data_IF_453206870231
#
_entry.id   IF_453206870231
#
_cell.length_a   1.000
_cell.length_b   1.000
_cell.length_c   1.000
_cell.angle_alpha   90.00
_cell.angle_beta   90.00
_cell.angle_gamma   90.00
#
_symmetry.space_group_name_H-M   'P 1'
#
loop_
_entity.id
_entity.type
_entity.pdbx_description
1 polymer ?
#
# COMPACT_ATOMS: atom_id res chain seq x y z
N UNK A 1 -0.50 -2.59 -0.18
CA UNK A 1 -0.74 -1.14 0.52
C UNK A 1 -1.80 -0.61 0.41
N UNK A 2 -2.70 0.46 1.37
CA UNK A 2 -3.92 0.91 0.61
C UNK A 2 -3.42 2.10 0.22
N UNK A 3 -3.77 3.40 -0.76
CA UNK A 3 -4.23 4.67 -1.72
C UNK A 3 -3.65 5.46 -0.42
N UNK A 4 -4.49 5.07 0.68
CA UNK A 4 -4.69 6.58 1.98
C UNK A 4 -2.95 6.51 2.47
N UNK A 5 -2.62 5.40 2.64
CA UNK A 5 -1.51 5.48 3.33
C UNK A 5 -0.53 5.66 2.52
N UNK A 6 0.58 5.25 1.25
CA UNK A 6 0.98 5.64 0.25
C UNK A 6 0.64 6.63 -0.35
N UNK A 7 -0.63 7.16 -0.55
CA UNK A 7 -0.39 8.28 -1.66
C UNK A 7 -0.60 9.77 -0.14
N UNK A 8 -2.31 9.34 0.25
CA UNK A 8 -2.87 10.69 0.74
C UNK A 8 -2.20 10.90 1.93
N UNK A 9 -0.78 9.64 2.29
CA UNK A 9 0.00 10.44 3.52
C UNK A 9 1.26 10.53 2.87
N UNK A 10 2.40 9.40 2.51
CA UNK A 10 3.65 9.29 1.85
C UNK A 10 4.01 10.30 0.79
N UNK A 11 3.27 9.96 0.24
CA UNK A 11 3.65 10.90 -1.44
C UNK A 11 3.40 12.41 -1.07
N UNK A 12 2.05 12.65 -0.30
CA UNK A 12 1.63 14.12 0.20
C UNK A 12 2.79 14.68 0.72
N UNK A 13 3.01 14.04 2.14
CA UNK A 13 4.12 14.75 2.77
C UNK A 13 5.30 14.76 2.13
N UNK A 14 6.06 13.73 1.15
CA UNK A 14 7.34 13.37 0.49
C UNK A 14 7.22 14.99 -0.67
N UNK A 15 6.22 15.57 -1.16
CA UNK A 15 6.09 16.35 -2.01
C UNK A 15 6.46 17.76 -1.10
N UNK A 16 5.97 17.88 0.19
CA UNK A 16 6.25 18.90 1.24
C UNK A 16 5.11 18.84 1.90
N UNK A 17 3.34 19.03 1.59
CA UNK A 17 2.45 19.30 2.20
C UNK A 17 2.69 18.26 3.10
N UNK A 18 1.68 18.40 4.75
CA UNK A 18 1.60 18.41 6.26
C UNK A 18 -0.14 18.18 6.43
N UNK A 19 0.31 17.62 7.33
CA UNK A 19 -1.18 16.64 7.91
C UNK A 19 -0.71 17.50 9.55
N UNK A 20 -1.76 18.19 10.26
CA UNK A 20 -2.01 18.89 11.33
C UNK A 20 -2.89 18.41 12.12
N UNK A 21 -2.04 18.29 13.56
CA UNK A 21 -2.91 18.27 14.71
C UNK A 21 -4.42 18.91 14.97
N UNK A 22 -5.28 18.43 15.16
CA UNK A 22 -6.68 19.23 15.17
C UNK A 22 -7.36 18.76 16.57
N UNK A 23 -8.46 19.52 16.89
CA UNK A 23 -9.15 19.20 17.73
C UNK A 23 -10.37 18.60 17.61
N UNK A 24 -10.67 17.48 18.34
CA UNK A 24 -12.06 17.15 17.91
C UNK A 24 -13.48 17.69 18.04
N UNK A 25 -13.23 19.31 18.81
CA UNK A 25 -14.55 19.80 19.09
C UNK A 25 -14.73 21.04 17.99
N UNK A 26 -14.05 21.26 16.98
CA UNK A 26 -14.06 22.25 16.30
C UNK A 26 -15.15 21.65 15.23
N UNK A 27 -16.55 22.21 15.03
CA UNK A 27 -17.89 21.47 13.86
C UNK A 27 -16.73 21.17 13.00
N UNK A 28 -17.39 20.49 12.01
CA UNK A 28 -17.10 19.83 10.61
C UNK A 28 -17.77 21.02 9.53
N UNK A 29 -18.73 21.65 10.50
CA UNK A 29 -19.23 22.94 9.30
C UNK A 29 -18.41 23.79 9.09
N UNK A 30 -17.68 24.47 10.64
CA UNK A 30 -16.41 25.55 10.35
C UNK A 30 -15.47 24.99 9.29
N UNK A 31 -15.28 24.28 9.69
CA UNK A 31 -13.50 23.31 8.84
C UNK A 31 -14.36 23.45 7.55
N UNK A 32 -15.39 23.10 6.63
CA UNK A 32 -15.70 23.24 5.44
C UNK A 32 -15.73 24.25 5.13
N UNK A 33 -16.07 25.67 5.93
CA UNK A 33 -16.22 26.78 5.55
C UNK A 33 -14.80 27.40 5.11
N UNK A 34 -13.49 26.37 5.55
CA UNK A 34 -11.90 27.20 5.20
C UNK A 34 -11.31 26.02 4.65
N UNK A 35 -12.47 24.82 3.74
CA UNK A 35 -12.00 23.92 3.31
C UNK A 35 -10.54 23.20 3.67
N UNK A 36 -10.95 22.60 5.02
CA UNK A 36 -9.80 22.06 5.60
C UNK A 36 -10.54 20.70 6.35
N UNK A 37 -10.18 19.30 5.06
CA UNK A 37 -10.65 18.03 5.84
C UNK A 37 -10.37 17.66 7.23
N UNK A 38 -11.39 16.99 7.59
CA UNK A 38 -10.51 16.06 8.98
C UNK A 38 -10.89 14.62 9.33
N UNK A 39 -9.65 13.93 9.48
CA UNK A 39 -9.51 12.89 9.78
C UNK A 39 -9.80 12.10 11.30
N UNK A 40 -10.78 12.63 12.01
CA UNK A 40 -10.49 12.60 13.65
C UNK A 40 -10.04 13.32 14.29
N UNK A 41 -8.81 13.52 14.51
CA UNK A 41 -8.07 14.33 15.06
C UNK A 41 -6.99 15.05 14.35
N UNK A 42 -6.59 14.44 12.93
CA UNK A 42 -5.81 15.30 11.81
C UNK A 42 -6.62 15.83 10.90
N UNK A 43 -6.10 17.24 10.69
CA UNK A 43 -6.60 17.99 9.97
C UNK A 43 -5.82 17.91 8.30
N UNK A 44 -6.43 18.28 7.38
CA UNK A 44 -5.60 18.70 6.11
C UNK A 44 -6.42 19.84 5.02
N UNK A 45 -5.61 20.36 4.77
CA UNK A 45 -5.53 21.36 3.82
C UNK A 45 -6.43 20.79 2.19
N UNK A 46 -7.68 21.38 1.68
CA UNK A 46 -7.94 20.75 0.68
C UNK A 46 -7.54 21.24 -0.24
N UNK A 47 -6.87 22.35 -0.51
CA UNK A 47 -5.86 22.97 -1.74
C UNK A 47 -4.43 22.17 -1.73
N UNK A 48 -4.21 21.94 -0.82
CA UNK A 48 -2.88 20.85 -0.88
C UNK A 48 -3.21 19.37 -0.87
N UNK A 49 -4.33 19.13 -0.53
CA UNK A 49 -4.68 17.64 -1.87
C UNK A 49 -5.25 17.67 -2.99
N UNK A 50 -5.68 19.09 -3.62
CA UNK A 50 -6.09 19.10 -4.76
C UNK A 50 -4.55 19.29 -6.02
N UNK A 51 -3.88 20.40 -5.02
CA UNK A 51 -2.21 19.78 -5.47
C UNK A 51 -1.50 19.42 -5.37
N UNK A 52 -1.68 17.70 -4.84
CA UNK A 52 -1.14 16.58 -4.55
C UNK A 52 -1.95 15.65 -6.26
N UNK A 53 -3.13 15.61 -6.49
CA UNK A 53 -3.86 14.97 -7.27
C UNK A 53 -3.03 15.74 -8.43
N UNK A 54 -3.16 16.68 -8.81
CA UNK A 54 -2.55 17.72 -9.70
C UNK A 54 -1.20 17.24 -10.01
N UNK A 55 -0.48 16.93 -9.18
CA UNK A 55 0.83 16.21 -9.04
C UNK A 55 0.80 14.96 -9.88
N UNK A 56 -0.03 13.83 -9.35
CA UNK A 56 -0.43 12.83 -9.91
C UNK A 56 -0.48 12.74 -11.44
N UNK A 57 -1.60 13.70 -11.64
CA UNK A 57 -1.92 13.62 -13.10
C UNK A 57 -0.67 14.55 -14.01
N UNK A 58 -0.14 15.07 -13.27
CA UNK A 58 1.60 15.70 -14.24
C UNK A 58 2.21 14.45 -14.67
N UNK A 59 2.25 13.29 -13.19
CA UNK A 59 3.57 12.07 -13.87
C UNK A 59 2.45 11.51 -14.54
N UNK A 60 1.12 11.03 -14.53
CA UNK A 60 0.48 10.15 -15.82
C UNK A 60 0.41 10.73 -16.53
N UNK A 61 0.41 12.37 -17.19
CA UNK A 61 0.45 12.51 -18.68
C UNK A 61 1.63 12.71 -19.00
N UNK A 62 3.10 12.39 -18.23
CA UNK A 62 4.64 12.25 -18.68
C UNK A 62 4.64 10.73 -19.14
N UNK A 63 3.63 10.00 -18.73
CA UNK A 63 3.57 8.68 -19.37
C UNK A 63 3.57 7.82 -20.32
N UNK A 64 3.70 6.84 -21.20
CA UNK A 64 2.65 6.06 -22.35
C UNK A 64 1.35 6.21 -21.69
N UNK A 65 0.14 6.16 -22.32
CA UNK A 65 -1.11 6.04 -22.12
C UNK A 65 -1.66 4.81 -22.52
N UNK A 66 -1.15 3.77 -21.72
CA UNK A 66 -1.45 2.60 -21.71
C UNK A 66 -1.76 2.21 -20.24
N UNK A 67 -2.59 0.68 -20.01
CA UNK A 67 -2.94 0.19 -18.87
C UNK A 67 -1.07 0.15 -17.78
N UNK A 68 -1.28 0.49 -16.56
CA UNK A 68 -0.25 0.14 -16.17
C UNK A 68 -0.76 -0.75 -14.38
N UNK A 69 0.20 -1.55 -14.06
CA UNK A 69 -0.35 -1.86 -12.64
C UNK A 69 -0.10 -0.87 -11.83
N UNK A 70 -0.52 -0.57 -10.67
CA UNK A 70 -0.60 -0.05 -9.58
C UNK A 70 1.02 -0.10 -9.21
N UNK A 71 1.72 -0.69 -9.48
CA UNK A 71 3.08 -1.45 -8.74
C UNK A 71 4.19 -0.48 -9.88
N UNK A 72 3.55 -0.29 -11.24
CA UNK A 72 4.10 0.06 -12.22
C UNK A 72 3.87 1.84 -11.96
N UNK A 73 2.79 2.14 -12.05
CA UNK A 73 2.58 3.65 -11.58
C UNK A 73 3.55 4.25 -10.54
N UNK A 74 3.09 3.04 -9.09
CA UNK A 74 3.70 3.41 -7.73
C UNK A 74 5.35 3.84 -8.53
N UNK A 75 6.39 2.93 -8.58
CA UNK A 75 7.06 3.20 -9.00
C UNK A 75 7.71 4.16 -9.64
N UNK A 76 6.84 4.58 -10.84
CA UNK A 76 7.17 6.19 -11.57
C UNK A 76 6.69 7.68 -10.44
N UNK A 77 5.85 7.67 -9.12
CA UNK A 77 5.84 8.24 -8.78
C UNK A 77 7.69 8.26 -7.54
N UNK A 78 7.76 7.01 -7.54
CA UNK A 78 9.34 6.71 -6.52
C UNK A 78 10.17 7.23 -7.46
N UNK A 79 10.25 7.27 -8.76
CA UNK A 79 11.27 8.36 -9.57
C UNK A 79 11.33 9.33 -9.44
N UNK A 80 9.95 9.57 -9.10
CA UNK A 80 9.50 11.34 -9.34
C UNK A 80 10.24 12.15 -8.55
N UNK A 81 9.55 11.20 -7.07
CA UNK A 81 10.24 11.44 -5.78
C UNK A 81 11.79 11.53 -5.44
N UNK A 82 12.57 10.80 -6.26
CA UNK A 82 13.88 10.83 -5.83
C UNK A 82 14.68 12.33 -6.40
N UNK A 83 13.52 12.82 -7.60
CA UNK A 83 14.21 14.18 -7.78
C UNK A 83 13.28 15.07 -7.30
N UNK A 84 12.28 15.55 -7.05
CA UNK A 84 11.10 16.43 -6.50
C UNK A 84 10.83 15.99 -5.01
N UNK A 85 11.52 15.03 -3.94
CA UNK A 85 11.16 15.44 -2.99
C UNK A 85 11.05 16.15 -1.97
N UNK A 86 10.69 16.51 -0.91
CA UNK A 86 11.21 17.55 0.25
C UNK A 86 11.49 16.71 1.20
N UNK A 87 10.88 15.92 1.63
CA UNK A 87 10.64 15.22 2.48
C UNK A 87 11.63 13.83 2.29
N UNK A 88 12.74 13.63 3.21
CA UNK A 88 13.68 12.32 2.60
C UNK A 88 13.26 11.06 3.48
N UNK A 89 12.13 10.65 3.89
CA UNK A 89 11.94 9.39 5.09
C UNK A 89 10.85 9.16 4.19
N UNK A 90 10.30 9.17 2.74
CA UNK A 90 9.07 8.49 1.97
C UNK A 90 9.24 7.06 2.18
N UNK A 91 8.44 6.26 2.24
CA UNK A 91 8.37 4.74 1.93
C UNK A 91 8.71 4.94 0.58
N UNK A 92 7.45 5.08 -0.19
CA UNK A 92 7.82 5.27 -1.90
C UNK A 92 9.09 5.52 -2.53
N UNK A 93 9.55 6.18 -1.98
CA UNK A 93 10.84 6.86 -2.50
C UNK A 93 11.71 5.69 -2.33
N UNK A 94 12.02 5.41 -0.76
CA UNK A 94 12.71 4.23 0.19
C UNK A 94 12.73 3.06 -1.47
N UNK A 95 11.37 2.39 -1.32
CA UNK A 95 10.89 1.03 -1.72
C UNK A 95 11.44 1.15 -3.37
N UNK A 96 11.67 2.19 -3.86
CA UNK A 96 12.28 2.55 -5.25
C UNK A 96 13.65 2.10 -5.51
N UNK A 97 14.04 2.72 -4.38
CA UNK A 97 15.98 2.87 -3.90
C UNK A 97 16.19 1.48 -3.84
N UNK A 98 15.27 0.70 -3.29
CA UNK A 98 15.69 -1.06 -3.23
C UNK A 98 15.42 -1.96 -3.69
N UNK A 99 14.56 -1.71 -5.12
CA UNK A 99 13.98 -2.51 -6.06
C UNK A 99 12.46 -3.31 -5.00
N UNK A 100 11.82 -2.79 -3.52
CA UNK A 100 10.83 -3.25 -3.61
C UNK A 100 9.47 -3.00 -3.96
N UNK A 101 8.68 -3.38 -4.48
CA UNK A 101 7.67 -3.47 -5.57
C UNK A 101 6.20 -2.87 -4.69
N UNK A 102 5.78 -1.98 -4.48
CA UNK A 102 4.33 -1.91 -3.71
C UNK A 102 3.36 -2.00 -4.91
N UNK A 103 2.24 -2.75 -4.05
CA UNK A 103 0.61 -3.03 -4.54
C UNK A 103 -0.37 -2.19 -4.01
N UNK A 104 -1.38 -1.45 -4.90
CA UNK A 104 -2.61 -1.10 -4.17
C UNK A 104 -4.07 -1.20 -4.92
N UNK A 105 -4.16 -2.19 -4.45
CA UNK A 105 -5.39 -3.18 -5.15
C UNK A 105 -6.47 -2.11 -5.25
N UNK A 106 -6.97 -1.21 -4.28
CA UNK A 106 -7.84 -0.17 -4.60
C UNK A 106 -7.10 1.29 -4.41
N UNK A 107 -6.54 1.32 -6.14
CA UNK A 107 -5.68 2.78 -5.57
C UNK A 107 -6.10 3.30 -6.46
N UNK A 108 -7.33 4.08 -6.79
CA UNK A 108 -8.58 5.11 -7.30
C UNK A 108 -8.89 5.36 -5.88
N UNK A 109 -8.87 4.50 -4.85
CA UNK A 109 -9.65 5.20 -3.37
C UNK A 109 -8.97 5.76 -2.76
N UNK A 110 -7.83 6.80 -3.66
CA UNK A 110 -7.33 8.23 -2.87
C UNK A 110 -6.64 9.09 -3.62
N UNK A 111 -5.91 10.34 -3.52
CA UNK A 111 -5.57 11.33 -4.44
C UNK A 111 -5.37 10.60 -5.50
N UNK A 112 -4.56 9.58 -5.65
CA UNK A 112 -4.06 9.07 -7.08
C UNK A 112 -5.38 9.00 -8.06
N UNK A 113 -6.58 8.12 -7.70
CA UNK A 113 -7.45 8.08 -8.12
C UNK A 113 -8.35 9.64 -9.24
N UNK A 114 -8.50 10.79 -7.96
CA UNK A 114 -8.63 11.99 -8.23
C UNK A 114 -7.57 12.64 -9.61
N UNK A 115 -6.53 12.26 -9.23
CA UNK A 115 -5.60 12.92 -10.45
C UNK A 115 -5.58 11.96 -11.38
N UNK A 116 -5.69 10.53 -11.89
CA UNK A 116 -6.09 9.71 -12.82
C UNK A 116 -7.71 10.13 -13.59
N UNK A 117 -8.44 10.77 -12.27
CA UNK A 117 -9.77 11.12 -13.20
C UNK A 117 -9.73 11.86 -13.81
N UNK A 118 -8.90 13.48 -13.63
CA UNK A 118 -8.25 14.64 -14.11
C UNK A 118 -7.57 14.41 -15.45
N UNK A 119 -6.87 13.07 -15.26
CA UNK A 119 -5.69 13.09 -16.27
C UNK A 119 -6.97 12.18 -17.71
N UNK A 120 -7.61 11.49 -17.14
CA UNK A 120 -8.52 10.83 -17.92
C UNK A 120 -9.38 11.57 -18.43
N UNK A 121 -10.06 12.49 -18.08
CA UNK A 121 -11.13 13.73 -18.59
C UNK A 121 -10.51 14.75 -19.47
N UNK A 122 -9.24 14.49 -19.40
CA UNK A 122 -8.52 15.79 -20.50
C UNK A 122 -8.15 14.87 -21.63
N UNK A 123 -8.13 13.29 -21.78
CA UNK A 123 -7.14 12.64 -22.75
C UNK A 123 -8.60 11.49 -22.65
N UNK A 124 -9.67 11.59 -23.63
CA UNK A 124 -10.85 10.99 -23.39
C UNK A 124 -10.39 9.69 -23.89
N UNK A 125 -9.81 9.38 -25.58
CA UNK A 125 -9.52 8.67 -26.15
C UNK A 125 -8.40 7.34 -26.07
N UNK A 126 -7.01 8.41 -25.53
CA UNK A 126 -6.35 7.80 -24.73
C UNK A 126 -5.26 8.15 -23.80
N UNK A 127 -5.34 7.20 -22.88
CA UNK A 127 -4.83 7.80 -21.38
C UNK A 127 -3.92 6.51 -20.72
N UNK A 128 -4.03 6.88 -19.27
CA UNK A 128 -3.61 5.97 -18.72
C UNK A 128 -4.41 5.53 -17.80
N UNK A 129 -4.53 3.81 -17.61
CA UNK A 129 -5.94 3.27 -16.54
C UNK A 129 -4.57 2.29 -16.18
N UNK A 130 -4.94 2.27 -14.36
CA UNK A 130 -4.79 1.15 -13.70
C UNK A 130 -5.78 -0.59 -13.52
N UNK A 131 -4.25 -1.61 -14.10
CA UNK A 131 -4.83 -2.88 -14.35
C UNK A 131 -4.59 -3.12 -13.15
N UNK A 132 -5.76 -3.71 -11.84
CA UNK A 132 -5.59 -3.98 -10.84
C UNK A 132 -5.54 -5.97 -10.92
N UNK A 133 -6.03 -6.23 -11.98
CA UNK A 133 -5.86 -7.71 -12.06
C UNK A 133 -4.85 -8.16 -13.16
N UNK A 134 -3.69 -7.16 -13.24
CA UNK A 134 -2.53 -6.99 -13.32
C UNK A 134 -1.58 -7.57 -12.26
N UNK A 135 -1.94 -6.31 -11.57
CA UNK A 135 -1.53 -6.10 -9.87
C UNK A 135 -2.09 -7.54 -9.40
N UNK A 136 -2.73 -8.12 -9.49
CA UNK A 136 -3.28 -9.63 -8.88
C UNK A 136 -1.81 -10.62 -8.98
N UNK A 137 -1.58 -10.49 -10.96
CA UNK A 137 -0.86 -11.68 -11.54
C UNK A 137 0.56 -11.05 -10.95
N UNK A 138 0.86 -9.88 -11.01
CA UNK A 138 2.17 -9.62 -10.75
C UNK A 138 2.27 -10.03 -9.35
N UNK A 139 1.61 -9.90 -8.17
CA UNK A 139 2.20 -10.35 -7.30
C UNK A 139 1.72 -11.77 -6.97
N UNK A 140 1.55 -12.11 -7.41
CA UNK A 140 1.38 -14.17 -7.59
C UNK A 140 2.29 -14.31 -8.15
N UNK A 141 3.21 -13.62 -9.28
CA UNK A 141 4.57 -14.10 -9.53
C UNK A 141 5.51 -14.42 -8.51
N UNK A 142 5.61 -13.25 -8.02
CA UNK A 142 5.97 -12.86 -6.50
C UNK A 142 6.20 -14.07 -5.31
N UNK A 143 5.11 -14.53 -5.55
CA UNK A 143 4.33 -16.04 -4.39
C UNK A 143 5.25 -16.93 -5.11
N UNK A 144 5.23 -17.27 -6.58
CA UNK A 144 5.72 -18.59 -7.36
C UNK A 144 7.51 -18.58 -7.60
N UNK A 145 7.85 -17.07 -7.44
CA UNK A 145 9.49 -17.30 -7.02
C UNK A 145 10.12 -17.66 -5.50
N UNK A 146 9.28 -17.44 -4.96
CA UNK A 146 9.28 -17.21 -3.56
C UNK A 146 9.21 -18.78 -2.52
N UNK A 147 10.32 -19.22 -2.28
CA UNK A 147 10.39 -20.64 -1.91
C UNK A 147 10.00 -20.46 -0.27
N UNK A 148 9.93 -19.51 0.06
CA UNK A 148 9.19 -19.19 1.68
C UNK A 148 8.92 -17.90 1.79
N UNK A 149 7.51 -17.71 1.89
CA UNK A 149 7.09 -16.30 2.34
C UNK A 149 6.35 -16.16 4.08
N UNK A 150 6.30 -15.25 4.23
CA UNK A 150 5.77 -14.70 5.40
C UNK A 150 4.82 -13.55 5.33
N UNK A 151 3.73 -13.20 6.25
CA UNK A 151 2.68 -12.08 5.91
C UNK A 151 3.34 -11.72 7.10
N UNK A 152 3.71 -9.94 7.08
CA UNK A 152 2.79 -8.68 8.20
C UNK A 152 2.66 -7.98 7.78
N UNK A 153 1.23 -7.99 8.45
CA UNK A 153 -0.11 -7.20 7.98
C UNK A 153 -0.66 -6.18 9.27
N UNK A 154 -0.41 -4.69 9.22
CA UNK A 154 -0.55 -3.78 9.92
C UNK A 154 -2.28 -3.52 9.30
N UNK A 155 -3.11 -3.82 10.34
CA UNK A 155 -4.56 -3.51 9.73
C UNK A 155 -5.13 -4.60 9.18
N UNK A 156 -6.14 -4.63 8.21
CA UNK A 156 -6.91 -5.32 7.53
C UNK A 156 -7.35 -4.97 5.91
N UNK A 157 -8.08 -5.55 5.11
CA UNK A 157 -9.30 -5.52 4.53
C UNK A 157 -8.61 -6.22 3.11
N UNK A 158 -8.97 -5.43 1.58
CA UNK A 158 -8.61 -5.19 0.57
C UNK A 158 -6.97 -6.19 0.38
N UNK A 159 -5.87 -5.35 1.14
CA UNK A 159 -4.77 -5.78 0.64
C UNK A 159 -4.35 -6.86 1.69
N UNK A 160 -4.96 -7.39 2.80
CA UNK A 160 -4.34 -8.35 3.33
C UNK A 160 -4.92 -9.75 2.68
N UNK A 161 -6.36 -9.59 2.00
CA UNK A 161 -6.61 -10.59 1.34
C UNK A 161 -5.92 -10.83 -0.09
N UNK A 162 -6.20 -9.73 -0.63
CA UNK A 162 -4.63 -9.92 -2.29
C UNK A 162 -3.34 -10.36 -1.70
N UNK A 163 -2.81 -10.26 -0.68
CA UNK A 163 -1.66 -11.03 -0.41
C UNK A 163 -1.71 -12.34 0.07
N UNK A 164 -2.86 -12.43 0.69
CA UNK A 164 -3.42 -13.73 1.03
C UNK A 164 -3.63 -14.60 -0.26
N UNK A 165 -4.10 -14.07 -0.91
CA UNK A 165 -5.10 -14.84 -2.24
C UNK A 165 -4.22 -15.54 -3.34
N UNK A 166 -3.01 -14.61 -3.41
CA UNK A 166 -1.79 -15.24 -4.03
C UNK A 166 -1.28 -16.88 -4.00
N UNK A 167 -1.62 -17.61 -2.81
CA UNK A 167 -1.30 -18.94 -2.60
C UNK A 167 -2.77 -19.53 -3.96
N UNK A 168 -3.70 -19.42 -4.08
CA UNK A 168 -4.70 -19.67 -4.63
C UNK A 168 -4.56 -19.59 -6.28
N UNK A 169 -4.25 -18.40 -6.19
CA UNK A 169 -3.95 -17.75 -7.79
C UNK A 169 -3.04 -18.51 -8.26
N UNK A 170 -1.93 -18.93 -7.55
CA UNK A 170 -1.21 -19.49 -7.76
C UNK A 170 -1.02 -20.73 -8.73
N UNK A 171 -2.18 -21.80 -7.38
CA UNK A 171 -2.66 -22.91 -7.83
C UNK A 171 -4.24 -23.17 -9.43
N UNK A 172 -4.44 -21.81 -9.19
CA UNK A 172 -5.66 -21.71 -10.53
C UNK A 172 -4.57 -21.61 -11.51
N UNK A 173 -3.55 -20.83 -12.05
CA UNK A 173 -2.15 -20.63 -12.53
C UNK A 173 -1.92 -22.10 -13.14
N UNK A 174 -2.11 -23.28 -12.14
CA UNK A 174 -1.42 -24.33 -12.48
C UNK A 174 0.21 -24.77 -11.54
N UNK A 175 0.35 -24.19 -10.94
CA UNK A 175 1.32 -24.14 -10.22
C UNK A 175 1.01 -24.17 -8.66
N UNK A 176 1.76 -25.33 -8.18
CA UNK A 176 1.68 -25.70 -6.78
C UNK A 176 2.89 -25.10 -5.88
N UNK A 177 2.41 -24.20 -4.62
CA UNK A 177 3.03 -23.01 -3.97
C UNK A 177 2.87 -23.72 -2.76
N UNK A 178 4.41 -23.39 -1.65
CA UNK A 178 3.49 -23.69 -0.40
C UNK A 178 2.82 -22.56 0.05
N UNK A 179 1.65 -22.73 1.58
CA UNK A 179 1.23 -21.47 1.85
C UNK A 179 2.61 -20.27 2.52
N UNK A 180 2.00 -19.78 3.07
CA UNK A 180 2.49 -18.40 4.01
C UNK A 180 3.21 -19.13 5.07
N UNK A 181 4.18 -19.96 5.34
CA UNK A 181 4.30 -20.06 6.27
C UNK A 181 4.58 -19.05 7.50
N UNK A 182 4.54 -17.87 7.47
CA UNK A 182 4.76 -17.10 8.90
C UNK A 182 3.65 -15.84 8.50
N UNK A 183 2.69 -15.56 9.80
CA UNK A 183 1.89 -14.50 9.58
C UNK A 183 2.19 -13.62 10.95
N UNK A 184 1.48 -12.64 10.73
CA UNK A 184 1.41 -12.09 11.65
C UNK A 184 0.47 -10.59 11.62
N UNK A 185 -0.71 -10.75 11.65
CA UNK A 185 -1.58 -9.34 11.87
C UNK A 185 -1.75 -8.29 12.84
N UNK A 186 -1.44 -6.96 12.97
CA UNK A 186 -1.72 -6.32 13.90
C UNK A 186 -3.02 -5.41 13.87
N UNK A 187 -4.17 -5.73 14.88
CA UNK A 187 -5.55 -5.33 14.27
C UNK A 187 -6.16 -4.79 15.17
N UNK A 188 -7.07 -3.63 15.74
CA UNK A 188 -8.16 -3.48 16.67
C UNK A 188 -9.48 -4.09 16.62
N UNK A 189 -9.50 -4.49 15.29
CA UNK A 189 -11.20 -4.95 14.07
C UNK A 189 -11.21 -6.05 15.19
N UNK A 190 -12.50 -6.41 15.47
CA UNK A 190 -13.27 -7.57 16.02
C UNK A 190 -12.95 -8.72 14.92
N UNK A 191 -12.68 -9.91 15.34
CA UNK A 191 -12.96 -10.99 13.97
C UNK A 191 -14.33 -11.12 13.22
N UNK A 192 -15.37 -10.11 13.42
CA UNK A 192 -16.49 -10.61 13.01
C UNK A 192 -16.67 -9.12 11.99
N UNK A 193 -15.44 -8.09 12.05
CA UNK A 193 -15.58 -6.78 11.30
C UNK A 193 -14.88 -7.33 10.15
N UNK A 194 -14.95 -6.55 8.89
CA UNK A 194 -15.23 -6.23 7.48
C UNK A 194 -13.32 -5.33 8.10
N UNK A 195 -13.36 -4.86 8.32
CA UNK A 195 -11.29 -4.64 8.62
C UNK A 195 -10.58 -6.26 8.96
N UNK A 196 -11.11 -6.82 9.44
CA UNK A 196 -10.34 -8.16 9.24
C UNK A 196 -10.49 -9.16 8.00
N UNK A 197 -11.31 -8.58 7.21
CA UNK A 197 -11.63 -9.62 5.69
C UNK A 197 -12.53 -10.49 6.29
N UNK A 198 -13.53 -10.65 7.38
CA UNK A 198 -13.64 -11.52 8.30
C UNK A 198 -13.32 -13.02 7.84
N UNK A 199 -11.89 -12.85 8.16
CA UNK A 199 -10.79 -14.41 8.63
C UNK A 199 -9.86 -13.84 9.67
N UNK A 200 -9.69 -14.30 10.99
CA UNK A 200 -8.56 -14.78 10.88
C UNK A 200 -7.11 -15.19 10.20
N UNK A 201 -6.05 -15.15 10.70
CA UNK A 201 -5.14 -16.08 10.44
C UNK A 201 -5.34 -17.53 10.36
N UNK A 202 -6.13 -18.24 11.51
CA UNK A 202 -6.54 -19.93 11.46
C UNK A 202 -7.89 -19.85 10.30
N UNK A 203 -8.59 -18.83 10.04
CA UNK A 203 -9.36 -19.51 9.38
C UNK A 203 -8.76 -19.25 7.63
N UNK A 204 -8.22 -18.05 7.80
CA UNK A 204 -7.28 -18.47 6.33
C UNK A 204 -6.46 -19.60 5.76
N UNK A 205 -5.77 -20.88 7.08
CA UNK A 205 -5.46 -22.11 6.64
C UNK A 205 -7.06 -22.92 6.29
N UNK A 206 -7.90 -22.71 6.20
CA UNK A 206 -8.77 -23.61 5.68
C UNK A 206 -9.05 -23.12 4.23
N UNK A 207 -8.49 -22.23 3.66
CA UNK A 207 -8.65 -21.98 2.57
C UNK A 207 -6.94 -22.12 1.82
N UNK A 208 -6.10 -22.69 2.90
CA UNK A 208 -4.84 -22.92 2.20
C UNK A 208 -4.11 -22.00 1.63
N UNK A 209 -4.21 -20.66 2.54
CA UNK A 209 -3.46 -19.67 2.46
C UNK A 209 -2.77 -19.18 3.91
N UNK A 210 -2.46 -19.57 4.79
CA UNK A 210 -1.42 -19.26 5.78
C UNK A 210 -1.44 -20.82 6.43
N UNK A 211 -0.36 -21.25 6.82
CA UNK A 211 -0.25 -22.24 7.84
C UNK A 211 -0.32 -21.72 9.41
N UNK A 212 -0.90 -22.64 9.94
CA UNK A 212 -1.52 -22.22 11.63
C UNK A 212 0.09 -22.58 12.24
N UNK A 213 1.13 -23.36 11.87
CA UNK A 213 1.83 -23.34 12.67
C UNK A 213 3.01 -22.04 13.30
N UNK A 214 2.99 -21.49 12.75
CA UNK A 214 3.78 -19.66 13.06
C UNK A 214 2.64 -18.81 12.62
N UNK A 215 1.75 -18.56 12.96
CA UNK A 215 0.65 -17.80 13.35
C UNK A 215 0.63 -16.71 14.06
N UNK A 216 -0.11 -14.92 13.91
CA UNK A 216 -0.30 -14.81 15.54
C UNK A 216 -1.31 -13.46 15.05
N UNK A 217 -2.39 -13.32 15.87
CA UNK A 217 -3.17 -12.01 15.78
C UNK A 217 -2.79 -11.46 17.29
N UNK A 218 -2.84 -9.99 16.43
CA UNK A 218 -2.16 -9.70 18.13
C UNK A 218 -3.39 -7.83 17.90
N UNK A 219 -4.12 -8.38 18.81
CA UNK A 219 -5.56 -7.27 18.93
C UNK A 219 -4.97 -6.21 20.32
N UNK A 220 -4.38 -5.28 19.12
CA UNK A 220 -3.88 -3.51 19.47
C UNK A 220 -3.98 -2.95 18.56
N UNK A 221 -3.62 -1.78 18.91
CA UNK A 221 -3.37 -0.22 17.71
C UNK A 221 -1.84 -0.67 17.52
N UNK A 222 -2.13 -0.28 16.26
CA UNK A 222 -0.57 -0.60 15.58
C UNK A 222 0.64 0.60 16.01
N UNK A 223 0.18 1.98 16.17
CA UNK A 223 0.89 2.59 16.06
C UNK A 223 1.76 2.48 17.70
N UNK A 224 1.21 1.65 18.48
CA UNK A 224 2.13 1.39 19.93
C UNK A 224 2.57 -0.04 19.78
N UNK A 225 2.08 -0.59 19.01
CA UNK A 225 2.90 -1.80 18.96
C UNK A 225 4.31 -1.97 17.56
N UNK A 226 3.87 -1.37 16.28
CA UNK A 226 4.69 -1.35 15.66
C UNK A 226 6.16 -0.93 15.47
N UNK A 227 6.53 0.01 16.63
CA UNK A 227 7.39 0.49 16.90
C UNK A 227 8.49 -0.38 17.72
N UNK A 228 7.36 -0.90 18.71
CA UNK A 228 8.11 -1.88 19.51
C UNK A 228 8.83 -3.12 18.56
N UNK A 229 7.81 -3.83 18.05
CA UNK A 229 8.72 -4.87 17.01
C UNK A 229 9.03 -4.17 16.21
N UNK A 230 9.02 -3.43 15.57
CA UNK A 230 9.98 -2.74 14.88
C UNK A 230 11.81 -2.37 15.20
N UNK A 231 11.70 -1.70 16.54
CA UNK A 231 13.16 -1.94 17.62
C UNK A 231 13.57 -3.05 17.71
N UNK A 232 12.63 -4.10 18.00
CA UNK A 232 13.12 -5.24 18.20
C UNK A 232 14.47 -5.76 17.34
N UNK A 233 13.65 -5.84 15.94
CA UNK A 233 13.93 -6.09 14.74
C UNK A 233 15.28 -5.85 14.32
N UNK A 234 15.11 -4.55 14.79
CA UNK A 234 16.41 -3.44 14.38
C UNK A 234 17.48 -4.05 14.86
N UNK A 235 17.19 -3.64 16.08
CA UNK A 235 18.79 -4.47 17.21
C UNK A 235 18.66 -5.62 17.34
N UNK A 236 17.79 -7.02 16.85
CA UNK A 236 18.55 -8.36 16.64
C UNK A 236 19.48 -8.59 15.71
N UNK A 237 20.05 -7.09 14.70
CA UNK A 237 20.41 -7.18 13.17
C UNK A 237 20.05 -8.71 12.44
N UNK A 238 19.17 -9.42 13.52
CA UNK A 238 18.97 -10.71 11.99
C UNK A 238 18.94 -10.54 10.24
N UNK A 239 18.54 -8.98 10.15
CA UNK A 239 18.28 -8.59 9.15
C UNK A 239 19.61 -8.57 8.18
N UNK A 240 20.82 -7.97 9.00
CA UNK A 240 22.53 -7.81 8.39
C UNK A 240 22.78 -8.90 7.40
N UNK A 241 22.14 -10.43 7.84
CA UNK A 241 22.29 -11.53 6.98
C UNK A 241 21.57 -11.88 6.07
N UNK A 242 21.19 -11.18 5.83
CA UNK A 242 19.40 -11.54 5.10
C UNK A 242 20.12 -10.55 3.16
N UNK A 243 20.20 -11.62 1.76
CA UNK A 243 20.59 -11.03 0.99
C UNK A 243 19.39 -10.26 0.11
N UNK A 244 19.11 -9.13 0.07
CA UNK A 244 17.88 -8.33 -0.19
C UNK A 244 17.57 -9.56 -1.92
N UNK A 245 15.91 -8.82 -1.92
CA UNK A 245 15.32 -9.91 -3.04
C UNK A 245 14.94 -8.88 -3.91
N UNK A 246 15.20 -7.42 -4.05
CA UNK A 246 15.19 -6.80 -5.15
C UNK A 246 13.86 -7.17 -6.20
N UNK A 247 12.86 -7.13 -5.51
CA UNK A 247 11.55 -8.60 -6.36
C UNK A 247 11.39 -7.64 -7.65
N UNK A 248 11.80 -5.95 -7.88
CA UNK A 248 11.17 -5.56 -8.93
C UNK A 248 11.92 -5.84 -10.44
N UNK A 249 12.75 -6.70 -10.09
CA UNK A 249 13.79 -6.99 -11.41
C UNK A 249 13.09 -7.74 -11.79
N UNK A 250 11.71 -8.46 -11.05
CA UNK A 250 11.30 -9.73 -12.08
C UNK A 250 10.53 -8.96 -13.00
N UNK A 251 9.85 -8.04 -13.26
CA UNK A 251 9.26 -7.10 -14.36
C UNK A 251 9.99 -6.28 -14.86
N UNK A 252 11.26 -6.18 -15.06
CA UNK A 252 12.28 -5.43 -15.54
C UNK A 252 13.03 -6.16 -17.01
N UNK A 253 11.62 -6.66 -17.80
CA UNK A 253 11.91 -7.19 -19.18
C UNK A 253 11.99 -5.94 -19.95
#
# INVERSE_FOLDING_TARGET
>A
ATGASIIDMDFFEAIGFKHYIGRKDVPDKKLREYYIDRIYDTFIDEDDLQLCDGTIKLVADSLQRRPYSSREFIWELGKYLVKNSVKKDSLIQACYENGVPIFCPAFSDSSAGFGLVKHQWENPDKHVTIDSVRDFRELTMIKMEAETSGLFMIGGGVPKNFAQDTVVCAEILGKSVPMHKYAVQITVADVRDGACSSSTLQEASSWGKVDTRYEQMVYAEATTVLPLIASYVYHSRAWEKRKPKEWSKLFQK
#
